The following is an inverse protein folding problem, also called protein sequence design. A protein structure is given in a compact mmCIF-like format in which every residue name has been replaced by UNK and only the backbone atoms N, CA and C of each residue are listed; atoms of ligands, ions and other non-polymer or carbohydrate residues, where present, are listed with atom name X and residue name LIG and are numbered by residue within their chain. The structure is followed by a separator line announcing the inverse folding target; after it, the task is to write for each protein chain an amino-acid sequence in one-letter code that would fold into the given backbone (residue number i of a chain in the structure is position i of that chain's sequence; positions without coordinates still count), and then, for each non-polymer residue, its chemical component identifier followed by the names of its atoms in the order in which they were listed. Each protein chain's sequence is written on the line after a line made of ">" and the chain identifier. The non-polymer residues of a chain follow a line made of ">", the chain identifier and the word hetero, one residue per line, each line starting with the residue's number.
data_IF_231678591903
#
_entry.id   IF_231678591903
#
_cell.length_a   1.000
_cell.length_b   1.000
_cell.length_c   1.000
_cell.angle_alpha   90.00
_cell.angle_beta   90.00
_cell.angle_gamma   90.00
#
_symmetry.space_group_name_H-M   'P 1'
#
loop_
_entity.id
_entity.type
_entity.pdbx_description
1 polymer ?
#
# COMPACT_ATOMS: atom_id res chain seq x y z
N UNK A 1 4.65 -38.01 -29.15
CA UNK A 1 5.16 -37.37 -28.20
C UNK A 1 6.32 -37.00 -28.29
N UNK A 2 7.24 -38.39 -28.52
CA UNK A 2 8.77 -38.58 -28.80
C UNK A 2 9.20 -37.26 -29.54
N UNK A 3 8.72 -37.12 -30.82
CA UNK A 3 8.89 -36.32 -32.16
C UNK A 3 9.22 -35.07 -32.04
N UNK A 4 7.95 -34.27 -30.74
CA UNK A 4 8.00 -32.84 -30.61
C UNK A 4 8.92 -32.91 -29.80
N UNK A 5 9.44 -33.70 -28.95
CA UNK A 5 10.38 -33.47 -27.89
C UNK A 5 12.25 -33.08 -28.72
N UNK A 6 12.12 -33.90 -29.81
CA UNK A 6 13.27 -34.26 -30.30
C UNK A 6 13.45 -32.92 -30.82
N UNK A 7 12.22 -32.50 -31.99
CA UNK A 7 12.20 -31.27 -32.42
C UNK A 7 12.65 -29.98 -31.75
N UNK A 8 12.00 -30.00 -30.36
CA UNK A 8 12.30 -28.81 -29.57
C UNK A 8 13.87 -28.44 -29.04
N UNK A 9 14.54 -29.77 -28.77
CA UNK A 9 15.55 -30.07 -28.17
C UNK A 9 16.44 -29.35 -29.43
N UNK A 10 16.44 -30.26 -30.64
CA UNK A 10 17.04 -29.21 -31.65
C UNK A 10 17.10 -27.93 -32.31
N UNK A 11 15.65 -27.16 -31.66
CA UNK A 11 15.33 -25.81 -31.79
C UNK A 11 16.52 -24.95 -30.61
N UNK A 12 16.33 -25.75 -29.32
CA UNK A 12 17.56 -25.13 -28.65
C UNK A 12 18.58 -25.15 -28.68
N UNK A 13 19.08 -26.65 -29.05
CA UNK A 13 20.82 -26.53 -29.01
C UNK A 13 21.19 -25.26 -30.24
N UNK A 14 20.33 -25.37 -31.39
CA UNK A 14 20.44 -24.24 -32.55
C UNK A 14 20.33 -22.99 -32.28
N UNK A 15 19.75 -22.63 -31.60
CA UNK A 15 19.34 -20.70 -30.65
C UNK A 15 20.36 -21.01 -29.25
N UNK A 16 21.15 -21.49 -28.94
CA UNK A 16 21.58 -21.46 -27.62
C UNK A 16 21.96 -20.20 -26.96
N UNK A 17 22.29 -19.07 -27.90
CA UNK A 17 22.78 -17.68 -27.33
C UNK A 17 21.38 -17.28 -27.07
N UNK A 18 20.09 -17.47 -27.59
CA UNK A 18 18.75 -17.09 -27.07
C UNK A 18 18.05 -17.12 -25.84
N UNK A 19 18.71 -18.77 -25.94
CA UNK A 19 17.89 -19.31 -24.70
C UNK A 19 19.09 -19.03 -23.50
N UNK A 20 20.15 -18.28 -23.51
CA UNK A 20 21.28 -18.14 -22.59
C UNK A 20 20.72 -16.36 -22.14
N UNK A 21 21.09 -15.64 -23.24
CA UNK A 21 19.51 -14.61 -23.07
C UNK A 21 18.94 -14.16 -22.16
N UNK A 22 18.08 -15.24 -22.53
CA UNK A 22 16.79 -15.14 -21.48
C UNK A 22 16.80 -15.63 -20.10
N UNK A 23 17.66 -16.60 -19.96
CA UNK A 23 18.13 -16.97 -18.59
C UNK A 23 18.73 -16.01 -18.04
N UNK A 24 19.84 -15.40 -18.59
CA UNK A 24 20.63 -14.49 -17.71
C UNK A 24 19.52 -13.30 -17.11
N UNK A 25 18.53 -12.89 -18.27
CA UNK A 25 17.80 -12.09 -17.80
C UNK A 25 16.42 -12.04 -17.02
N UNK A 26 16.03 -13.25 -16.55
CA UNK A 26 15.40 -13.92 -15.54
C UNK A 26 16.18 -14.11 -14.23
N UNK A 27 17.40 -14.31 -14.51
CA UNK A 27 18.29 -14.29 -13.17
C UNK A 27 18.52 -13.20 -12.91
N UNK A 28 18.46 -12.21 -13.64
CA UNK A 28 18.73 -10.70 -12.84
C UNK A 28 17.65 -10.13 -12.59
N UNK A 29 16.66 -10.33 -12.92
CA UNK A 29 14.92 -10.25 -13.00
C UNK A 29 14.50 -10.42 -11.44
N UNK A 30 14.97 -12.24 -11.08
CA UNK A 30 14.55 -12.85 -9.59
C UNK A 30 16.13 -12.38 -8.81
N UNK A 31 17.27 -11.63 -9.00
CA UNK A 31 18.14 -11.21 -7.82
C UNK A 31 17.55 -9.76 -7.36
N UNK A 32 17.07 -8.97 -8.49
CA UNK A 32 16.70 -7.68 -8.76
C UNK A 32 15.03 -8.12 -7.39
N UNK A 33 14.48 -8.89 -7.38
CA UNK A 33 13.41 -9.53 -6.98
C UNK A 33 13.24 -9.72 -5.98
N UNK A 34 14.42 -10.49 -5.46
CA UNK A 34 15.35 -10.46 -3.65
C UNK A 34 15.69 -9.07 -3.26
N UNK A 35 16.24 -8.45 -3.85
CA UNK A 35 16.38 -6.85 -2.97
C UNK A 35 15.38 -6.01 -3.17
N UNK A 36 13.68 -6.03 -3.62
CA UNK A 36 13.05 -5.74 -3.91
C UNK A 36 12.04 -6.24 -2.29
N UNK A 37 12.54 -5.10 -1.04
CA UNK A 37 12.25 -5.48 -0.11
C UNK A 37 11.33 -6.31 0.50
N UNK A 38 11.25 -6.98 1.82
CA UNK A 38 9.80 -7.62 2.45
C UNK A 38 8.92 -6.76 2.39
N UNK A 39 8.07 -5.89 1.99
CA UNK A 39 7.24 -5.52 2.52
C UNK A 39 5.61 -6.53 3.42
N UNK A 40 5.49 -6.12 4.10
CA UNK A 40 4.47 -5.96 4.97
C UNK A 40 3.29 -5.11 5.00
N UNK A 41 1.82 -5.96 4.92
CA UNK A 41 0.85 -5.06 4.82
C UNK A 41 0.41 -4.85 6.29
N UNK A 42 0.38 -4.12 6.86
CA UNK A 42 -1.13 -3.41 7.83
C UNK A 42 -1.56 -3.27 8.25
N UNK A 43 -2.49 -3.46 9.25
CA UNK A 43 -3.84 -2.40 9.05
C UNK A 43 -4.33 -2.21 10.07
N UNK A 44 -4.68 -0.88 10.63
CA UNK A 44 -5.53 -0.45 11.77
C UNK A 44 -7.03 0.05 11.86
N UNK A 45 -7.56 -0.41 12.93
CA UNK A 45 -8.59 -0.28 12.83
C UNK A 45 -9.02 1.03 13.60
N UNK A 46 -9.67 2.24 13.48
CA UNK A 46 -9.62 3.58 14.14
C UNK A 46 -11.22 3.66 13.94
N UNK A 47 -11.29 3.97 16.06
CA UNK A 47 -12.80 3.93 16.25
C UNK A 47 -12.97 5.57 16.63
N UNK A 48 -14.18 6.35 15.76
CA UNK A 48 -14.86 7.76 15.41
C UNK A 48 -15.84 6.96 16.98
N UNK A 49 -15.72 8.13 17.65
CA UNK A 49 -17.19 8.08 18.96
C UNK A 49 -16.94 9.80 19.02
N UNK A 50 -18.17 10.59 18.52
CA UNK A 50 -18.76 11.56 19.61
C UNK A 50 -18.69 11.96 21.22
N UNK A 51 -17.59 12.32 21.14
CA UNK A 51 -18.04 12.47 23.06
C UNK A 51 -18.84 13.36 23.46
N UNK A 52 -19.92 13.16 23.97
CA UNK A 52 -20.84 14.17 24.29
C UNK A 52 -20.39 15.31 25.22
N UNK A 53 -20.38 16.23 25.47
CA UNK A 53 -20.31 17.11 26.43
C UNK A 53 -22.32 17.13 27.12
N UNK A 54 -21.93 17.47 28.54
CA UNK A 54 -23.22 16.86 29.24
C UNK A 54 -24.60 17.95 28.80
N UNK A 55 -25.47 16.99 28.70
CA UNK A 55 -26.97 17.42 28.16
C UNK A 55 -28.27 18.54 28.05
N UNK A 56 -28.85 18.58 27.53
CA UNK A 56 -30.68 18.47 28.13
C UNK A 56 -31.32 17.28 27.59
N UNK A 57 -31.85 16.98 28.75
CA UNK A 57 -32.83 15.51 28.66
C UNK A 57 -33.80 15.03 27.32
N UNK A 58 -34.17 16.01 26.53
CA UNK A 58 -34.91 15.89 25.29
C UNK A 58 -35.06 15.55 23.81
N UNK A 59 -34.06 14.93 23.34
CA UNK A 59 -34.56 14.87 22.02
C UNK A 59 -33.54 13.71 21.39
N UNK A 60 -34.75 12.98 21.23
CA UNK A 60 -34.75 11.93 20.40
C UNK A 60 -34.07 11.19 19.23
N UNK A 61 -34.07 12.88 18.79
CA UNK A 61 -33.55 13.03 16.97
C UNK A 61 -31.92 13.08 17.40
N UNK A 62 -31.62 13.46 18.35
CA UNK A 62 -29.92 13.84 18.63
C UNK A 62 -29.15 12.54 18.35
N UNK A 63 -29.57 11.32 18.54
CA UNK A 63 -28.92 10.09 18.58
C UNK A 63 -28.80 10.07 16.43
N UNK A 64 -29.82 10.00 16.20
CA UNK A 64 -29.55 9.70 14.44
C UNK A 64 -28.63 10.95 13.87
N UNK A 65 -28.78 12.15 14.06
CA UNK A 65 -27.76 13.05 14.17
C UNK A 65 -26.35 13.08 14.68
N UNK A 66 -26.25 12.73 15.71
CA UNK A 66 -24.91 12.02 16.17
C UNK A 66 -24.22 10.45 15.25
N UNK A 67 -24.95 9.86 14.92
CA UNK A 67 -24.48 8.77 14.06
C UNK A 67 -24.18 9.17 12.87
N UNK A 68 -25.29 10.02 12.11
CA UNK A 68 -24.66 11.23 10.55
C UNK A 68 -23.53 11.69 11.15
N UNK A 69 -23.11 12.80 12.41
CA UNK A 69 -21.81 13.55 12.34
C UNK A 69 -20.49 12.70 12.67
N UNK A 70 -20.47 11.52 13.19
CA UNK A 70 -19.74 10.53 13.23
C UNK A 70 -19.46 9.89 12.02
N UNK A 71 -20.69 9.40 11.18
CA UNK A 71 -20.23 8.51 9.86
C UNK A 71 -19.49 9.88 8.91
N UNK A 72 -19.84 11.11 8.39
CA UNK A 72 -19.25 11.99 7.85
C UNK A 72 -17.66 12.47 8.61
N UNK A 73 -17.14 12.28 9.96
CA UNK A 73 -16.50 12.47 10.50
C UNK A 73 -15.45 11.09 9.97
N UNK A 74 -15.87 9.96 9.79
CA UNK A 74 -14.76 9.48 8.98
C UNK A 74 -14.90 9.51 7.95
N UNK A 75 -15.35 10.36 7.40
CA UNK A 75 -15.75 10.54 5.75
C UNK A 75 -14.42 11.49 5.77
N UNK A 76 -14.34 12.88 6.46
CA UNK A 76 -13.02 13.18 7.12
C UNK A 76 -11.72 12.51 7.09
N UNK A 77 -12.09 11.22 8.38
CA UNK A 77 -10.08 10.86 8.56
C UNK A 77 -9.74 10.27 7.33
N UNK A 78 -10.57 9.83 6.46
CA UNK A 78 -10.39 9.26 5.15
C UNK A 78 -9.94 10.32 3.90
N UNK A 79 -10.31 11.61 3.85
CA UNK A 79 -10.01 12.20 3.36
C UNK A 79 -8.49 12.91 3.86
N UNK A 80 -8.44 13.40 5.45
CA UNK A 80 -7.12 13.34 5.68
C UNK A 80 -5.63 12.37 5.17
N UNK A 81 -5.84 11.18 5.37
CA UNK A 81 -5.05 10.01 4.58
C UNK A 81 -4.98 10.38 3.35
N UNK A 82 -5.63 11.10 2.36
CA UNK A 82 -5.06 11.19 1.35
C UNK A 82 -4.18 12.55 1.02
N UNK A 83 -3.72 13.56 2.05
CA UNK A 83 -3.43 14.93 1.76
C UNK A 83 -2.19 14.50 2.30
N UNK A 84 -0.88 15.10 1.23
CA UNK A 84 0.31 15.18 1.73
C UNK A 84 0.59 15.65 2.70
N UNK A 85 0.37 16.52 3.33
CA UNK A 85 0.77 17.14 4.83
C UNK A 85 0.28 15.96 5.84
N UNK A 86 -0.76 15.38 5.76
CA UNK A 86 -0.94 14.52 7.35
C UNK A 86 -0.52 12.95 6.73
N UNK A 87 -0.20 12.86 6.07
CA UNK A 87 1.08 11.86 5.23
C UNK A 87 2.45 11.85 5.83
N UNK A 88 3.26 13.01 5.49
CA UNK A 88 4.64 12.76 5.84
C UNK A 88 4.53 13.47 7.23
N UNK A 89 3.21 14.15 8.11
CA UNK A 89 3.37 14.25 9.57
C UNK A 89 3.46 12.93 10.24
N UNK A 90 2.73 12.04 9.75
CA UNK A 90 2.68 10.73 10.32
C UNK A 90 4.16 9.98 10.52
N UNK A 91 4.94 9.84 8.87
CA UNK A 91 6.17 9.01 8.89
C UNK A 91 7.11 10.61 9.70
N UNK A 92 7.08 11.44 10.02
CA UNK A 92 7.48 12.11 10.24
C UNK A 92 8.14 11.87 12.16
N UNK A 93 6.37 11.80 12.22
CA UNK A 93 6.61 11.45 13.78
C UNK A 93 7.14 9.78 14.08
N UNK A 94 6.90 8.86 13.00
CA UNK A 94 7.21 7.54 13.22
C UNK A 94 8.76 7.56 13.36
N UNK A 95 9.11 8.44 12.97
CA UNK A 95 10.65 8.82 13.01
C UNK A 95 11.04 7.58 11.37
N UNK A 96 10.44 7.30 10.71
CA UNK A 96 10.67 6.50 9.14
C UNK A 96 10.91 7.73 8.16
N UNK A 97 12.30 7.30 7.16
CA UNK A 97 12.35 8.12 6.01
C UNK A 97 11.48 7.40 4.92
N UNK A 98 10.70 9.06 4.42
CA UNK A 98 9.67 8.53 3.88
C UNK A 98 9.93 9.48 2.73
N UNK A 99 10.62 9.47 1.92
CA UNK A 99 10.83 10.16 0.49
C UNK A 99 10.41 9.73 -1.32
N UNK A 100 8.69 10.00 -0.80
CA UNK A 100 7.81 9.63 -2.34
C UNK A 100 9.05 10.02 -3.41
N UNK A 101 9.28 9.92 -4.63
CA UNK A 101 9.77 10.17 -5.92
C UNK A 101 8.06 10.89 -6.24
N UNK A 102 7.20 10.75 -6.45
CA UNK A 102 5.94 11.59 -6.65
C UNK A 102 4.56 12.06 -5.39
N UNK A 103 3.90 12.90 -6.05
CA UNK A 103 3.00 13.16 -5.28
C UNK A 103 1.69 12.04 -4.85
N UNK A 104 1.41 11.46 -5.71
CA UNK A 104 1.21 10.26 -6.18
C UNK A 104 1.50 9.19 -5.04
N UNK A 105 2.76 9.16 -4.79
CA UNK A 105 3.75 8.26 -3.93
C UNK A 105 2.69 8.64 -2.24
N UNK A 106 2.74 9.83 -1.92
CA UNK A 106 1.78 10.18 -0.76
C UNK A 106 0.46 10.10 -0.51
N UNK A 107 -0.30 10.47 -1.47
CA UNK A 107 -1.98 9.53 -1.50
C UNK A 107 -1.95 8.05 -1.42
N UNK A 108 -1.44 7.55 -2.34
CA UNK A 108 -1.18 5.98 -1.96
C UNK A 108 -0.95 5.78 -0.69
N UNK A 109 0.09 6.13 0.03
CA UNK A 109 0.85 5.49 0.81
C UNK A 109 -0.32 5.01 2.21
N UNK A 110 -1.75 5.19 2.11
CA UNK A 110 -2.51 5.05 3.18
C UNK A 110 -3.74 4.81 2.64
N UNK A 111 -4.35 3.54 2.67
CA UNK A 111 -5.54 3.66 2.29
C UNK A 111 -7.23 3.68 3.35
N UNK A 112 -7.33 3.97 3.53
CA UNK A 112 -8.57 4.29 4.31
C UNK A 112 -10.08 3.85 3.81
N UNK A 113 -10.50 2.95 4.59
CA UNK A 113 -11.70 2.15 4.22
C UNK A 113 -12.56 2.37 5.25
N UNK A 114 -13.68 2.72 5.10
CA UNK A 114 -15.18 3.47 6.05
C UNK A 114 -15.66 2.07 6.08
N UNK A 115 -15.11 0.90 7.21
CA UNK A 115 -16.37 -0.45 7.60
C UNK A 115 -17.66 0.05 8.08
N UNK A 116 -17.58 1.07 8.75
CA UNK A 116 -18.95 1.16 9.58
C UNK A 116 -18.99 2.94 9.76
N UNK A 117 -20.32 3.46 10.13
CA UNK A 117 -20.37 4.53 10.45
C UNK A 117 -19.51 5.33 11.75
N UNK A 118 -18.73 4.05 12.58
CA UNK A 118 -17.45 4.49 13.68
C UNK A 118 -16.29 4.04 13.54
N UNK A 119 -16.00 3.18 12.42
CA UNK A 119 -15.25 2.68 12.30
C UNK A 119 -14.59 2.67 10.67
N UNK A 120 -13.11 3.13 10.84
CA UNK A 120 -12.46 3.47 9.68
C UNK A 120 -10.79 2.48 9.38
N UNK A 121 -11.06 1.53 8.76
CA UNK A 121 -9.77 0.77 8.69
C UNK A 121 -8.61 1.71 7.57
N UNK A 122 -7.44 1.77 8.04
CA UNK A 122 -6.44 2.12 7.34
C UNK A 122 -5.49 1.12 7.05
N UNK A 123 -5.23 0.75 5.45
CA UNK A 123 -3.87 0.10 5.81
C UNK A 123 -3.17 0.46 4.85
N UNK A 124 -1.92 -0.08 5.04
CA UNK A 124 -0.28 0.81 4.41
C UNK A 124 0.11 -0.61 4.84
N UNK A 125 1.36 -0.21 3.43
CA UNK A 125 2.80 -0.88 3.64
C UNK A 125 3.59 -0.36 4.44
N UNK A 126 5.15 -1.42 4.64
CA UNK A 126 5.91 -1.02 5.73
C UNK A 126 7.04 -2.17 5.48
N UNK A 127 8.20 -1.76 5.80
CA UNK A 127 9.25 -2.54 5.64
C UNK A 127 9.67 -3.52 6.59
N UNK A 128 8.83 -3.43 7.70
CA UNK A 128 9.04 -4.35 8.77
C UNK A 128 7.70 -4.21 10.02
N UNK A 129 7.40 -5.16 11.00
CA UNK A 129 6.84 -5.20 11.76
C UNK A 129 6.76 -4.21 12.75
N UNK A 130 7.63 -3.56 13.37
CA UNK A 130 8.17 -2.44 14.37
C UNK A 130 7.86 -1.24 13.24
N UNK A 131 8.01 -0.83 12.15
CA UNK A 131 7.28 0.17 11.16
C UNK A 131 6.01 0.02 11.38
N UNK A 132 5.32 -0.90 11.08
CA UNK A 132 4.02 -1.24 11.45
C UNK A 132 3.44 -0.63 12.82
N UNK A 133 3.92 -0.96 13.59
CA UNK A 133 3.51 -0.11 15.00
C UNK A 133 3.72 0.93 15.45
N UNK A 134 4.76 1.62 14.81
CA UNK A 134 5.07 3.07 15.21
C UNK A 134 4.29 3.87 14.18
N UNK A 135 4.35 3.86 12.77
CA UNK A 135 2.92 4.19 12.20
C UNK A 135 1.71 4.47 12.28
N UNK A 136 1.37 2.74 13.26
CA UNK A 136 0.02 2.92 13.56
C UNK A 136 -0.07 3.64 14.92
N UNK A 137 0.66 4.07 15.40
CA UNK A 137 0.57 4.72 16.58
C UNK A 137 0.98 6.40 16.49
N UNK A 138 1.91 6.80 15.03
CA UNK A 138 2.12 8.13 14.80
C UNK A 138 0.48 8.66 13.88
N UNK A 139 0.02 7.68 13.51
CA UNK A 139 -1.01 7.74 12.72
C UNK A 139 -2.74 7.79 13.73
N UNK A 140 -2.71 7.49 15.24
CA UNK A 140 -3.05 7.49 15.56
C UNK A 140 -2.97 9.52 16.77
N UNK A 141 -2.15 9.43 16.52
CA UNK A 141 -1.41 10.46 17.81
C UNK A 141 -1.95 12.24 16.75
N UNK A 142 -1.47 11.58 15.10
CA UNK A 142 -1.87 12.84 14.38
C UNK A 142 -3.39 12.81 13.51
N UNK A 143 -4.06 12.29 13.85
CA UNK A 143 -5.93 11.95 13.84
C UNK A 143 -6.37 12.68 15.24
N UNK A 144 -5.41 12.15 15.88
CA UNK A 144 -5.99 13.19 17.27
C UNK A 144 -5.72 14.61 17.37
N UNK A 145 -5.04 14.89 16.75
CA UNK A 145 -3.88 16.30 17.28
C UNK A 145 -4.84 16.99 16.03
N UNK A 146 -4.97 16.19 14.27
CA UNK A 146 -6.43 16.96 13.42
C UNK A 146 -7.16 17.24 14.14
N UNK A 147 -7.97 16.69 14.84
CA UNK A 147 -9.42 16.30 15.42
C UNK A 147 -9.38 18.00 16.68
N UNK A 148 -8.19 17.75 17.53
CA UNK A 148 -8.14 18.60 18.04
C UNK A 148 -8.06 20.05 17.92
N UNK A 149 -7.61 20.12 16.74
CA UNK A 149 -7.23 21.57 15.62
C UNK A 149 -8.90 21.72 15.09
N UNK A 150 -9.53 20.72 14.79
CA UNK A 150 -10.21 20.93 14.30
C UNK A 150 -11.79 21.37 15.48
N UNK A 151 -11.79 20.72 16.82
CA UNK A 151 -12.57 21.23 17.75
C UNK A 151 -12.22 22.85 18.17
N UNK A 152 -10.99 22.97 18.34
CA UNK A 152 -10.67 24.18 18.76
C UNK A 152 -11.53 25.56 17.58
N UNK A 153 -11.18 25.12 16.63
CA UNK A 153 -11.68 25.98 15.45
C UNK A 153 -13.23 26.10 15.48
N UNK A 154 -13.93 24.63 15.97
CA UNK A 154 -15.65 24.89 15.42
C UNK A 154 -16.55 25.16 16.58
N UNK A 155 -16.06 26.13 17.78
CA UNK A 155 -16.32 26.86 18.77
C UNK A 155 -17.66 25.93 19.34
N UNK A 156 -17.98 24.25 18.67
CA UNK A 156 -19.37 23.90 18.99
C UNK A 156 -18.91 22.86 19.84
N UNK A 157 -18.06 22.49 20.53
CA UNK A 157 -17.68 21.83 21.61
C UNK A 157 -17.57 19.94 21.20
N UNK A 158 -17.66 19.65 19.88
CA UNK A 158 -17.76 18.34 19.46
C UNK A 158 -16.23 17.63 19.34
N UNK A 159 -16.35 17.09 20.16
CA UNK A 159 -14.98 16.05 20.34
C UNK A 159 -15.09 15.01 19.60
N UNK A 160 -14.10 13.98 18.75
CA UNK A 160 -14.23 12.83 18.47
C UNK A 160 -13.04 12.71 19.14
N UNK A 161 -12.84 11.16 19.76
CA UNK A 161 -12.32 10.55 20.06
C UNK A 161 -11.65 9.44 19.11
N UNK A 162 -10.41 9.32 18.50
CA UNK A 162 -9.64 8.16 17.69
C UNK A 162 -9.09 7.02 18.37
N UNK A 163 -9.75 5.79 18.72
CA UNK A 163 -8.83 5.18 19.10
C UNK A 163 -8.15 4.19 18.36
N UNK A 164 -6.94 4.18 17.67
CA UNK A 164 -6.25 3.34 17.06
C UNK A 164 -5.54 2.16 17.85
N UNK A 165 -6.37 0.85 17.25
CA UNK A 165 -6.26 -0.77 17.92
C UNK A 165 -4.13 -1.19 17.78
N UNK A 166 -4.24 -1.93 18.05
CA UNK A 166 -2.95 -2.57 17.65
C UNK A 166 -2.75 -2.79 16.06
N UNK A 167 -1.76 -2.82 15.51
CA UNK A 167 -2.25 -3.07 13.80
C UNK A 167 -2.02 -4.81 13.77
N UNK A 168 -2.76 -5.11 12.79
CA UNK A 168 -2.76 -6.00 12.33
C UNK A 168 -1.93 -6.64 10.95
N UNK A 169 -0.21 -6.98 10.85
CA UNK A 169 0.56 -7.24 10.58
C UNK A 169 0.74 -8.51 9.94
N UNK A 170 0.27 -8.76 8.34
CA UNK A 170 0.94 -9.56 7.48
C UNK A 170 1.85 -9.35 6.54
N UNK A 171 2.96 -10.50 7.00
CA UNK A 171 4.03 -10.76 5.63
C UNK A 171 3.00 -10.99 4.19
N UNK A 172 3.48 -9.72 3.08
CA UNK A 172 3.28 -9.97 1.56
C UNK A 172 4.50 -10.82 1.30
N UNK A 173 4.17 -11.79 0.83
CA UNK A 173 5.51 -12.74 0.34
C UNK A 173 5.43 -12.35 -1.32
N UNK A 174 5.86 -11.30 -1.64
CA UNK A 174 6.20 -11.44 -3.47
C UNK A 174 6.63 -12.41 -3.87
N UNK A 175 5.48 -12.89 -4.84
CA UNK A 175 5.31 -14.11 -5.38
C UNK A 175 6.76 -14.36 -6.55
N UNK A 176 8.24 -14.52 -5.97
CA UNK A 176 9.48 -14.51 -6.99
C UNK A 176 8.83 -15.35 -8.05
N UNK A 177 8.40 -16.40 -8.10
CA UNK A 177 8.26 -17.00 -9.24
C UNK A 177 7.41 -16.39 -9.92
N UNK A 178 6.07 -15.57 -9.73
CA UNK A 178 6.00 -14.60 -10.80
C UNK A 178 6.71 -13.82 -11.56
N UNK A 179 7.67 -13.26 -10.81
CA UNK A 179 8.61 -12.38 -11.12
C UNK A 179 9.66 -12.97 -12.09
N UNK A 180 10.06 -14.36 -11.44
CA UNK A 180 11.14 -14.85 -12.61
C UNK A 180 10.21 -15.56 -14.02
N UNK A 181 9.00 -15.95 -13.54
CA UNK A 181 8.33 -16.56 -14.93
C UNK A 181 8.13 -15.29 -16.54
N UNK A 182 8.03 -14.01 -15.25
CA UNK A 182 7.38 -12.83 -16.37
C UNK A 182 8.95 -12.24 -16.89
N UNK A 183 9.98 -12.37 -16.28
CA UNK A 183 11.50 -12.22 -16.90
C UNK A 183 11.66 -13.00 -17.73
N UNK A 184 11.32 -14.48 -17.46
CA UNK A 184 12.22 -15.64 -18.26
C UNK A 184 11.00 -14.81 -19.77
N UNK A 185 10.10 -15.01 -19.46
CA UNK A 185 8.88 -14.73 -20.89
C UNK A 185 9.70 -13.15 -21.54
N UNK A 186 9.54 -12.32 -21.25
CA UNK A 186 10.23 -11.07 -21.31
C UNK A 186 11.50 -11.19 -21.98
N UNK A 187 12.72 -12.16 -21.50
CA UNK A 187 14.36 -12.10 -21.82
C UNK A 187 13.93 -13.21 -23.33
N UNK A 188 12.67 -14.30 -23.55
CA UNK A 188 12.63 -15.25 -24.67
C UNK A 188 12.10 -13.96 -25.79
N UNK A 189 10.83 -13.46 -25.64
CA UNK A 189 10.48 -12.27 -26.84
C UNK A 189 11.66 -11.59 -27.05
N UNK A 190 12.54 -10.54 -26.21
CA UNK A 190 13.77 -9.47 -26.70
C UNK A 190 14.65 -10.69 -27.22
N UNK A 191 15.06 -11.19 -26.90
CA UNK A 191 16.14 -12.04 -27.23
C UNK A 191 15.70 -12.60 -28.93
N UNK A 192 14.36 -13.23 -29.14
CA UNK A 192 14.48 -13.43 -30.36
C UNK A 192 13.99 -12.07 -31.55
N UNK A 193 13.32 -11.21 -30.82
CA UNK A 193 13.71 -9.92 -31.40
C UNK A 193 14.83 -9.22 -31.86
N UNK A 194 16.18 -9.62 -30.91
CA UNK A 194 17.56 -9.32 -31.63
C UNK A 194 18.24 -9.98 -32.25
N UNK A 195 17.88 -11.37 -32.15
CA UNK A 195 18.06 -12.58 -32.98
C UNK A 195 18.18 -12.23 -34.48
N UNK A 196 17.00 -11.45 -35.38
CA UNK A 196 15.78 -10.40 -36.03
C UNK A 196 16.67 -9.67 -36.87
N UNK A 197 16.88 -8.83 -35.59
CA UNK A 197 17.41 -7.15 -35.68
C UNK A 197 18.72 -7.75 -36.15
N UNK A 198 19.34 -8.83 -36.19
CA UNK A 198 20.55 -8.86 -35.86
C UNK A 198 20.89 -8.97 -37.56
N UNK A 199 20.11 -10.04 -38.10
CA UNK A 199 20.04 -10.79 -39.22
C UNK A 199 19.81 -9.60 -40.42
N UNK A 200 18.60 -9.28 -39.90
CA UNK A 200 18.17 -7.70 -40.78
C UNK A 200 19.51 -6.89 -41.16
N UNK A 201 20.80 -6.53 -39.96
CA UNK A 201 21.36 -5.68 -40.43
C UNK A 201 22.73 -6.47 -40.89
N UNK A 202 22.55 -7.53 -41.11
CA UNK A 202 24.13 -8.55 -41.79
C UNK A 202 23.48 -8.84 -43.64
N UNK A 203 22.16 -8.79 -43.67
CA UNK A 203 22.08 -8.55 -45.14
C UNK A 203 21.99 -7.03 -45.35
#
# INVERSE_FOLDING_TARGET
>A
MKEKIIKIQNWISKNRKIVWFAVLVAFICGIWASWSGQNYSASVSVLVSRVASAQPIDYNYDSYYALKATDEFGGTVVGWLKTPEVVEAVYKRAQIEFNPSTFSGFSGSFKGIKVSPSTVEIRFECSSPDDAKKIAKALGETISEKNKQLADSSKQGINFVALASDPVVIKNRFDVYVKFSAGLLIGLVFGLFFQRAKEFFRE
#
